data_IF_394588256110
#
_entry.id   IF_394588256110
#
_cell.length_a   1.000
_cell.length_b   1.000
_cell.length_c   1.000
_cell.angle_alpha   90.00
_cell.angle_beta   90.00
_cell.angle_gamma   90.00
#
_symmetry.space_group_name_H-M   'P 1'
#
loop_
_entity.id
_entity.type
_entity.pdbx_description
1 polymer ?
#
# COMPACT_ATOMS: atom_id res chain seq x y z
N UNK A 1 2.27 17.60 -27.68
CA UNK A 1 1.24 15.81 -27.65
C UNK A 1 1.89 15.30 -26.49
N UNK A 2 3.16 15.45 -26.47
CA UNK A 2 3.69 14.00 -25.05
C UNK A 2 3.52 15.18 -23.46
N UNK A 3 3.34 16.44 -23.37
CA UNK A 3 3.27 17.13 -22.25
C UNK A 3 1.57 16.61 -21.61
N UNK A 4 0.79 16.86 -22.75
CA UNK A 4 -0.80 16.54 -22.34
C UNK A 4 -0.68 14.80 -21.76
N UNK A 5 -0.44 14.22 -22.29
CA UNK A 5 -0.09 12.79 -22.27
C UNK A 5 0.23 12.74 -20.72
N UNK A 6 1.48 12.60 -20.54
CA UNK A 6 2.07 12.77 -19.35
C UNK A 6 1.43 13.14 -18.08
N UNK A 7 0.78 14.46 -18.15
CA UNK A 7 0.24 15.16 -17.16
C UNK A 7 -1.48 14.21 -16.88
N UNK A 8 -1.80 13.88 -18.16
CA UNK A 8 -3.17 12.99 -17.84
C UNK A 8 -2.97 11.56 -16.94
N UNK A 9 -1.92 11.14 -17.41
CA UNK A 9 -1.15 10.09 -16.15
C UNK A 9 -1.05 10.30 -14.93
N UNK A 10 -0.61 11.39 -14.38
CA UNK A 10 -0.13 11.73 -13.46
C UNK A 10 -1.29 12.12 -12.97
N UNK A 11 -2.25 12.89 -13.31
CA UNK A 11 -3.90 12.59 -12.42
C UNK A 11 -4.38 11.93 -12.04
N UNK A 12 -4.28 10.94 -13.00
CA UNK A 12 -5.50 9.65 -13.19
C UNK A 12 -4.21 8.78 -12.01
N UNK A 13 -2.89 8.58 -11.97
CA UNK A 13 -1.91 8.28 -10.70
C UNK A 13 -2.90 8.66 -9.32
N UNK A 14 -2.38 10.56 -9.24
CA UNK A 14 -3.16 10.79 -8.29
C UNK A 14 -4.85 10.66 -7.33
N UNK A 15 -5.38 10.25 -8.44
CA UNK A 15 -6.78 10.17 -8.71
C UNK A 15 -6.85 8.86 -7.69
N UNK A 16 -6.46 7.49 -8.67
CA UNK A 16 -6.06 6.43 -8.04
C UNK A 16 -5.52 6.29 -6.39
N UNK A 17 -4.65 6.90 -6.44
CA UNK A 17 -4.07 6.90 -4.92
C UNK A 17 -4.89 7.40 -4.08
N UNK A 18 -5.99 8.65 -4.16
CA UNK A 18 -6.77 9.36 -3.59
C UNK A 18 -7.46 8.09 -3.51
N UNK A 19 -8.14 7.81 -3.85
CA UNK A 19 -9.07 6.31 -3.79
C UNK A 19 -8.76 5.08 -2.79
N UNK A 20 -7.73 4.95 -3.53
CA UNK A 20 -7.03 3.86 -2.51
C UNK A 20 -6.62 4.37 -1.21
N UNK A 21 -6.36 5.71 -0.55
CA UNK A 21 -6.12 6.18 0.68
C UNK A 21 -7.55 5.88 1.78
N UNK A 22 -8.51 6.86 0.60
CA UNK A 22 -9.63 6.83 1.03
C UNK A 22 -10.52 5.64 1.47
N UNK A 23 -10.50 4.50 0.84
CA UNK A 23 -10.41 3.28 1.37
C UNK A 23 -10.07 2.87 2.25
N UNK A 24 -8.64 2.75 2.53
CA UNK A 24 -7.80 2.66 3.70
C UNK A 24 -8.41 3.47 5.00
N UNK A 25 -8.87 4.68 4.73
CA UNK A 25 -9.65 5.31 6.08
C UNK A 25 -10.52 4.41 6.29
N UNK A 26 -11.71 4.12 4.97
CA UNK A 26 -12.40 4.07 5.87
C UNK A 26 -12.85 2.10 6.31
N UNK A 27 -11.66 1.85 5.89
CA UNK A 27 -10.98 0.16 6.39
C UNK A 27 -10.97 0.04 7.91
N UNK A 28 -10.13 1.13 8.44
CA UNK A 28 -8.90 1.65 9.05
C UNK A 28 -9.74 2.40 10.29
N UNK A 29 -10.65 1.83 11.24
CA UNK A 29 -11.40 3.03 11.62
C UNK A 29 -10.93 3.27 13.10
N UNK A 30 -9.09 2.81 13.15
CA UNK A 30 -8.36 2.92 14.20
C UNK A 30 -7.56 4.28 13.75
N UNK A 31 -7.95 4.85 12.58
CA UNK A 31 -7.02 5.79 11.90
C UNK A 31 -7.03 7.02 12.78
N UNK A 32 -5.87 7.68 13.23
CA UNK A 32 -5.77 8.85 13.67
C UNK A 32 -6.75 9.74 13.34
N UNK A 33 -7.43 10.55 13.70
CA UNK A 33 -8.26 11.66 13.06
C UNK A 33 -7.16 12.96 13.17
N UNK A 34 -7.39 13.51 11.80
CA UNK A 34 -6.60 15.08 11.88
C UNK A 34 -6.51 15.12 10.41
N UNK A 35 -6.16 16.26 10.06
CA UNK A 35 -6.04 16.92 8.45
C UNK A 35 -5.07 16.53 7.79
N UNK A 36 -5.51 15.64 6.73
CA UNK A 36 -4.77 14.93 5.80
C UNK A 36 -4.16 15.78 4.55
N UNK A 37 -3.45 15.89 4.02
CA UNK A 37 -2.42 16.38 2.88
C UNK A 37 -1.58 15.75 2.59
N UNK A 38 -1.55 15.89 1.52
CA UNK A 38 -1.11 14.77 0.19
C UNK A 38 0.36 15.71 -0.24
N UNK A 39 1.43 14.93 -0.18
CA UNK A 39 2.69 15.21 -0.68
C UNK A 39 3.36 13.96 -1.73
N UNK A 40 4.29 15.09 -1.96
CA UNK A 40 5.52 13.84 -2.71
C UNK A 40 6.08 12.48 -1.82
N UNK A 41 6.68 13.06 -0.84
CA UNK A 41 7.02 11.99 0.05
C UNK A 41 6.69 12.28 1.38
N UNK A 42 6.24 11.67 2.07
CA UNK A 42 5.45 10.15 1.95
C UNK A 42 4.05 10.69 1.23
N UNK A 43 3.48 10.06 0.47
CA UNK A 43 2.36 10.29 -0.44
C UNK A 43 0.79 11.30 0.08
N UNK A 44 0.97 10.49 1.74
CA UNK A 44 -0.18 11.45 2.60
C UNK A 44 0.52 11.75 3.87
N UNK A 45 0.00 13.04 4.33
CA UNK A 45 0.69 13.46 6.00
C UNK A 45 -0.96 13.02 6.41
N UNK A 46 -1.04 12.75 7.93
CA UNK A 46 -2.32 13.10 8.41
C UNK A 46 -1.41 13.68 9.87
N UNK A 47 -1.93 15.06 10.14
CA UNK A 47 -1.76 15.82 11.51
C UNK A 47 -2.49 15.98 12.25
N UNK A 48 -2.21 15.18 13.26
CA UNK A 48 -3.44 14.82 14.22
C UNK A 48 -3.21 15.46 15.68
N UNK A 49 -2.25 16.47 15.54
CA UNK A 49 -1.96 16.99 16.76
C UNK A 49 -0.89 18.49 16.37
N UNK A 50 -0.15 19.57 17.59
CA UNK A 50 0.94 20.38 17.00
C UNK A 50 1.96 19.66 16.55
N UNK A 51 2.43 18.56 16.87
CA UNK A 51 4.05 17.77 16.76
C UNK A 51 3.68 16.57 16.57
N UNK A 52 2.43 15.89 16.19
CA UNK A 52 2.25 14.90 15.94
C UNK A 52 1.62 14.89 14.23
N UNK A 53 2.61 13.79 13.47
CA UNK A 53 2.68 13.89 12.21
C UNK A 53 2.35 12.49 11.57
N UNK A 54 1.53 11.88 10.80
CA UNK A 54 1.74 10.35 10.08
C UNK A 54 2.01 10.72 8.83
N UNK A 55 2.84 9.77 8.37
CA UNK A 55 3.41 9.78 7.11
C UNK A 55 2.94 8.31 6.77
N UNK A 56 2.10 8.42 5.49
CA UNK A 56 1.51 7.48 4.62
C UNK A 56 1.79 7.20 3.43
N UNK A 57 2.61 6.10 3.42
CA UNK A 57 2.90 5.74 1.86
C UNK A 57 2.61 4.65 1.25
N UNK A 58 1.91 4.42 0.18
CA UNK A 58 1.17 3.84 -0.54
C UNK A 58 2.07 3.49 -1.56
N UNK A 59 1.95 1.81 -1.73
CA UNK A 59 2.70 0.96 -3.08
C UNK A 59 1.70 -0.15 -3.30
N UNK A 60 1.71 -0.61 -4.66
CA UNK A 60 1.05 -1.52 -5.26
C UNK A 60 2.13 -3.10 -5.47
N UNK A 61 1.17 -3.93 -5.25
CA UNK A 61 1.46 -5.64 -5.25
C UNK A 61 0.79 -5.72 -6.61
N UNK A 62 1.65 -5.95 -7.25
CA UNK A 62 0.90 -6.81 -8.60
C UNK A 62 0.54 -8.35 -8.56
N UNK A 63 0.00 -8.77 -8.79
CA UNK A 63 -0.12 -10.59 -8.60
C UNK A 63 1.05 -11.03 -9.83
N UNK A 64 1.87 -11.01 -9.99
CA UNK A 64 3.19 -11.76 -10.95
C UNK A 64 2.24 -12.05 -12.15
N UNK A 65 2.75 -12.50 -13.15
CA UNK A 65 1.70 -13.30 -14.25
C UNK A 65 2.49 -14.92 -14.12
N UNK A 66 1.12 -15.38 -14.22
CA UNK A 66 2.06 -17.08 -13.94
C UNK A 66 2.69 -17.38 -16.07
N UNK A 67 3.64 -18.28 -16.13
CA UNK A 67 4.24 -18.37 -17.24
C UNK A 67 2.61 -19.10 -18.00
N UNK A 68 3.53 -19.25 -19.13
CA UNK A 68 1.96 -20.12 -20.50
C UNK A 68 1.28 -21.23 -19.84
N UNK A 69 1.47 -22.08 -18.98
CA UNK A 69 0.82 -23.43 -18.72
C UNK A 69 -0.69 -22.71 -17.81
N UNK A 70 -0.72 -22.09 -17.36
CA UNK A 70 -1.61 -21.96 -16.14
C UNK A 70 -3.04 -21.23 -16.63
N UNK A 71 -3.49 -21.59 -18.40
CA UNK A 71 -4.17 -20.27 -18.85
C UNK A 71 -5.77 -21.01 -18.52
N UNK A 72 -5.80 -21.98 -18.39
CA UNK A 72 -7.09 -22.73 -18.46
C UNK A 72 -7.95 -23.02 -16.60
N UNK A 73 -7.53 -22.29 -15.35
CA UNK A 73 -8.23 -22.07 -14.71
C UNK A 73 -8.49 -20.75 -14.06
N UNK A 74 -9.34 -19.49 -14.01
CA UNK A 74 -9.41 -18.96 -12.82
C UNK A 74 -8.53 -19.00 -11.77
N UNK A 75 -7.84 -18.37 -11.79
CA UNK A 75 -6.47 -18.02 -11.20
C UNK A 75 -6.21 -17.75 -10.02
N UNK A 76 -6.27 -18.39 -8.88
CA UNK A 76 -6.16 -17.71 -7.75
C UNK A 76 -4.30 -16.94 -7.36
N UNK A 77 -4.17 -16.14 -7.22
CA UNK A 77 -2.86 -15.89 -6.44
C UNK A 77 -2.28 -16.05 -4.94
N UNK A 78 -1.63 -16.81 -4.44
CA UNK A 78 -1.97 -17.38 -3.49
C UNK A 78 -1.00 -15.73 -2.93
N UNK A 79 -0.95 -15.08 -1.75
CA UNK A 79 -0.04 -14.10 -1.24
C UNK A 79 0.56 -14.34 -0.67
N UNK A 80 1.47 -14.28 -0.45
CA UNK A 80 2.91 -15.30 0.15
C UNK A 80 3.90 -14.07 1.06
N UNK A 81 4.30 -14.27 2.31
CA UNK A 81 5.18 -13.49 2.92
C UNK A 81 6.29 -12.84 2.38
N UNK A 82 7.05 -13.92 1.45
CA UNK A 82 8.39 -13.16 0.92
C UNK A 82 7.69 -11.92 -0.24
N UNK A 83 6.87 -12.09 -1.13
CA UNK A 83 6.12 -11.25 -1.73
C UNK A 83 6.08 -10.00 -1.33
N UNK A 84 5.45 -9.59 0.17
CA UNK A 84 4.99 -8.59 0.86
C UNK A 84 6.35 -7.91 1.53
N UNK A 85 7.59 -8.97 1.96
CA UNK A 85 8.62 -8.97 2.58
C UNK A 85 9.41 -7.83 1.69
N UNK A 86 9.59 -8.65 0.40
CA UNK A 86 9.62 -7.95 -1.04
C UNK A 86 9.73 -6.18 -0.98
N UNK A 87 8.55 -5.99 -0.88
CA UNK A 87 7.70 -5.14 -1.11
C UNK A 87 8.52 -4.04 -0.16
N UNK A 88 7.86 -4.49 0.84
CA UNK A 88 9.39 -3.57 1.90
C UNK A 88 10.01 -3.39 2.46
N UNK A 89 10.99 -4.11 1.46
CA UNK A 89 12.35 -4.55 1.55
C UNK A 89 12.80 -2.85 0.51
N UNK A 90 12.32 -2.62 -0.28
CA UNK A 90 12.04 -2.35 -1.98
C UNK A 90 11.98 -0.53 -1.58
N UNK A 91 10.92 -0.47 -0.71
CA UNK A 91 10.49 0.16 0.38
C UNK A 91 11.34 1.25 1.43
N UNK A 92 11.92 0.31 1.64
CA UNK A 92 12.84 0.39 3.13
C UNK A 92 14.16 1.09 2.83
N UNK A 93 14.69 1.39 1.33
CA UNK A 93 15.51 1.80 0.63
C UNK A 93 15.58 3.56 0.45
N UNK A 94 14.30 3.73 0.74
CA UNK A 94 13.45 5.43 0.47
C UNK A 94 13.15 5.59 2.06
N UNK A 95 13.64 5.32 3.16
CA UNK A 95 12.94 5.60 4.73
C UNK A 95 13.44 7.30 4.52
N UNK A 96 15.24 7.12 4.55
CA UNK A 96 15.40 8.50 4.39
C UNK A 96 15.01 9.59 3.65
N UNK A 97 13.93 8.99 2.58
CA UNK A 97 13.57 10.48 1.99
C UNK A 97 12.04 10.97 2.56
N UNK A 98 11.33 9.63 2.92
CA UNK A 98 10.49 9.78 3.70
C UNK A 98 10.57 10.79 5.24
N UNK A 99 11.59 10.30 5.56
CA UNK A 99 11.79 11.12 6.81
C UNK A 99 12.13 12.67 6.83
N UNK A 100 12.39 13.54 5.06
CA UNK A 100 12.99 14.58 5.24
C UNK A 100 11.79 15.16 5.73
N UNK A 101 10.32 15.31 5.98
CA UNK A 101 9.44 16.07 6.03
C UNK A 101 9.14 15.42 7.64
N UNK A 102 10.08 14.74 8.49
CA UNK A 102 9.84 14.38 10.06
C UNK A 102 8.66 14.25 10.46
N UNK A 103 7.46 12.71 10.10
CA UNK A 103 7.18 12.59 10.84
C UNK A 103 6.94 11.64 11.36
N UNK A 104 6.72 11.78 12.98
CA UNK A 104 6.60 10.99 14.20
C UNK A 104 6.56 9.37 13.82
N UNK A 105 5.45 9.26 12.99
CA UNK A 105 5.06 7.86 12.31
C UNK A 105 5.15 7.72 11.25
N UNK A 106 5.73 6.43 10.14
CA UNK A 106 5.71 6.49 9.13
C UNK A 106 5.39 4.79 8.70
N UNK A 107 3.75 5.36 8.27
CA UNK A 107 2.84 3.94 7.75
C UNK A 107 3.32 3.60 6.40
N UNK A 108 2.91 2.10 5.81
CA UNK A 108 3.48 1.68 4.98
C UNK A 108 1.92 0.42 4.35
N UNK A 109 1.28 1.13 3.06
CA UNK A 109 0.11 0.56 3.02
C UNK A 109 0.20 -0.17 1.59
N UNK A 110 0.51 -1.41 1.47
CA UNK A 110 0.20 -2.37 -0.02
C UNK A 110 -0.88 -2.54 -0.18
N UNK A 111 -0.89 -2.06 -1.43
CA UNK A 111 -2.74 -2.06 -2.02
C UNK A 111 -2.44 -3.43 -2.81
N UNK A 112 -2.89 -4.42 -2.52
CA UNK A 112 -3.31 -5.41 -3.48
C UNK A 112 -4.02 -5.33 -4.55
N UNK A 113 -3.21 -5.21 -5.96
CA UNK A 113 -3.53 -5.31 -7.44
C UNK A 113 -4.06 -6.39 -8.31
N UNK A 114 -5.17 -6.29 -8.92
CA UNK A 114 -4.83 -7.67 -9.75
C UNK A 114 -5.02 -6.95 -11.35
N UNK A 115 -3.45 -7.31 -11.90
CA UNK A 115 -3.01 -6.23 -13.46
C UNK A 115 -4.12 -7.42 -14.27
N UNK A 116 -4.61 -7.79 -14.35
CA UNK A 116 -6.17 -8.65 -15.09
C UNK A 116 -7.84 -8.36 -14.41
N UNK A 117 -8.80 -8.22 -14.35
CA UNK A 117 -9.89 -8.40 -13.82
C UNK A 117 -10.10 -9.64 -13.66
N UNK A 118 -8.76 -10.92 -14.00
CA UNK A 118 -9.85 -12.07 -13.50
C UNK A 118 -8.83 -12.82 -12.48
N UNK A 119 -7.86 -12.06 -12.41
CA UNK A 119 -7.01 -12.38 -11.15
C UNK A 119 -7.35 -12.16 -9.50
N UNK A 120 -7.48 -13.17 -8.84
CA UNK A 120 -7.89 -12.59 -7.39
C UNK A 120 -7.06 -13.28 -6.12
N UNK A 121 -6.27 -12.43 -5.80
CA UNK A 121 -5.38 -12.53 -4.05
C UNK A 121 -6.62 -13.25 -3.53
N UNK A 122 -5.81 -14.94 -3.11
CA UNK A 122 -5.86 -15.63 -1.62
C UNK A 122 -5.27 -15.14 -1.31
N UNK A 123 -5.93 -14.42 0.08
CA UNK A 123 -5.41 -13.94 1.25
C UNK A 123 -5.25 -14.83 2.40
N UNK A 124 -4.07 -15.76 3.09
CA UNK A 124 -4.22 -16.55 4.05
C UNK A 124 -4.70 -15.99 5.32
N UNK A 125 -5.54 -16.53 6.04
CA UNK A 125 -6.22 -16.26 7.29
C UNK A 125 -5.64 -16.17 8.32
N UNK A 126 -4.15 -16.54 8.43
CA UNK A 126 -3.32 -16.06 9.10
C UNK A 126 -2.17 -14.99 8.85
N UNK A 127 -2.93 -14.15 7.98
CA UNK A 127 -1.95 -12.74 7.27
C UNK A 127 -1.89 -11.77 8.32
N UNK A 128 -2.08 -11.54 9.27
CA UNK A 128 -1.99 -10.64 10.58
C UNK A 128 -1.18 -11.42 11.33
N UNK A 129 -0.68 -12.73 11.68
CA UNK A 129 0.20 -13.09 12.00
C UNK A 129 1.52 -13.83 11.82
N UNK A 130 1.76 -13.06 10.45
CA UNK A 130 3.30 -13.28 10.04
C UNK A 130 4.19 -12.83 10.37
N UNK A 131 5.30 -13.34 10.29
CA UNK A 131 6.58 -13.14 10.78
C UNK A 131 7.11 -12.04 9.95
N UNK A 132 7.26 -10.86 9.93
CA UNK A 132 6.92 -9.45 8.71
C UNK A 132 7.96 -8.45 9.81
N UNK A 133 9.27 -8.24 8.67
CA UNK A 133 10.22 -7.14 9.24
C UNK A 133 9.45 -5.91 8.60
N UNK A 134 9.54 -4.98 9.36
CA UNK A 134 8.74 -4.06 8.97
C UNK A 134 9.58 -2.85 8.02
N UNK A 135 11.11 -3.19 8.05
CA UNK A 135 11.88 -1.98 7.12
C UNK A 135 11.67 -0.57 7.33
N UNK A 136 11.94 -0.22 9.23
CA UNK A 136 11.49 1.14 9.38
C UNK A 136 10.45 1.81 9.28
N UNK A 137 9.26 1.15 9.09
CA UNK A 137 7.88 1.76 9.06
C UNK A 137 7.19 1.23 10.21
N UNK A 138 6.53 1.91 10.74
CA UNK A 138 5.88 1.84 12.39
C UNK A 138 4.84 0.68 12.46
N UNK A 139 4.36 0.95 10.94
CA UNK A 139 2.97 0.02 11.11
C UNK A 139 2.98 -0.05 9.51
N UNK A 140 2.69 -1.70 8.92
CA UNK A 140 2.57 -1.89 7.49
C UNK A 140 0.66 -2.54 6.98
N UNK A 141 0.34 -2.29 6.97
CA UNK A 141 -1.12 -2.78 6.33
C UNK A 141 -1.38 -3.35 4.57
N UNK A 142 -1.88 -4.01 4.54
CA UNK A 142 -2.42 -4.71 3.37
C UNK A 142 -3.77 -4.19 3.35
N UNK A 143 -3.66 -3.74 1.40
CA UNK A 143 -4.91 -3.30 1.27
C UNK A 143 -5.79 -4.27 0.35
N UNK A 144 -7.04 -4.60 0.04
CA UNK A 144 -7.41 -5.75 -0.38
C UNK A 144 -8.72 -5.07 -0.88
N UNK A 145 -8.17 -4.07 -2.33
CA UNK A 145 -9.69 -3.31 -2.86
C UNK A 145 -10.77 -4.34 -3.40
N UNK A 146 -10.14 -5.87 -3.66
CA UNK A 146 -11.23 -6.01 -4.89
C UNK A 146 -12.09 -7.12 -3.28
N UNK A 147 -11.36 -7.50 -2.35
CA UNK A 147 -12.34 -7.95 -1.11
C UNK A 147 -12.30 -6.83 0.04
N UNK A 148 -12.50 -6.11 -0.06
CA UNK A 148 -12.92 -4.21 0.65
C UNK A 148 -12.65 -4.85 2.24
N UNK A 149 -11.06 -4.93 1.97
CA UNK A 149 -10.68 -5.77 3.81
C UNK A 149 -9.02 -4.83 3.76
N UNK A 150 -8.97 -4.52 5.06
CA UNK A 150 -8.01 -3.74 5.42
C UNK A 150 -7.23 -4.50 6.46
N UNK A 151 -5.54 -5.29 6.54
CA UNK A 151 -5.59 -5.99 7.21
C UNK A 151 -3.77 -5.13 7.96
N UNK A 152 -3.57 -5.18 9.33
CA UNK A 152 -2.76 -4.51 10.08
C UNK A 152 -1.49 -5.73 10.11
N UNK A 153 -0.41 -5.97 9.37
CA UNK A 153 0.39 -6.62 9.81
C UNK A 153 1.21 -6.64 11.16
N UNK A 154 1.59 -7.56 11.61
CA UNK A 154 2.12 -7.71 13.32
C UNK A 154 3.74 -7.73 13.02
N UNK A 155 4.34 -7.54 13.77
CA UNK A 155 5.94 -7.09 13.72
C UNK A 155 5.80 -9.19 14.24
N UNK A 156 7.02 -8.90 13.95
CA UNK A 156 7.68 -10.42 14.48
C UNK A 156 8.76 -10.32 15.57
#
# INVERSE_FOLDING_TARGET
MAIIYYSLLETQKHLEEKAAFDRFCALFPDLPKGKITQSESPDFMIKTGKKSVIGIELTRLFAEEPGIIAISHAKRHRLTVSAVQKVIEHKHEKIRLYQKRKPGQLWLVVILENAQCTAVWTIPKNVTKWPIHKGGFDKVFLLDLHGNRCFSLAEA
#
